data_IF_376710220495
#
_entry.id   IF_376710220495
#
_cell.length_a   1.000
_cell.length_b   1.000
_cell.length_c   1.000
_cell.angle_alpha   90.00
_cell.angle_beta   90.00
_cell.angle_gamma   90.00
#
_symmetry.space_group_name_H-M   'P 1'
#
loop_
_entity.id
_entity.type
_entity.pdbx_description
1 polymer ?
#
# COMPACT_ATOMS: atom_id res chain seq x y z
N UNK A 1 30.75 55.42 -38.24
CA UNK A 1 29.51 54.84 -38.01
C UNK A 1 30.00 53.77 -37.14
N UNK A 2 29.62 53.98 -36.16
CA UNK A 2 29.83 52.52 -34.69
C UNK A 2 29.24 52.31 -34.63
N UNK A 3 28.60 51.10 -35.06
CA UNK A 3 27.65 50.04 -34.96
C UNK A 3 27.75 49.48 -33.53
N UNK A 4 26.73 50.16 -32.34
CA UNK A 4 26.52 49.16 -31.18
C UNK A 4 25.62 47.59 -31.35
N UNK A 5 26.20 46.67 -30.60
CA UNK A 5 25.60 45.60 -30.49
C UNK A 5 25.10 45.57 -29.47
N UNK A 6 23.73 45.93 -29.19
CA UNK A 6 23.20 45.26 -27.71
C UNK A 6 23.11 44.02 -27.58
N UNK A 7 23.72 43.40 -26.54
CA UNK A 7 22.67 42.16 -26.60
C UNK A 7 21.90 41.94 -25.41
N UNK A 8 21.09 41.28 -26.00
CA UNK A 8 19.61 40.80 -24.83
C UNK A 8 20.18 40.03 -23.86
N UNK A 9 20.72 39.92 -22.39
CA UNK A 9 20.34 38.94 -21.76
C UNK A 9 18.93 38.05 -21.37
N UNK A 10 18.21 36.81 -22.08
CA UNK A 10 17.56 36.53 -21.55
C UNK A 10 17.78 35.78 -20.22
N UNK A 11 16.96 36.03 -19.46
CA UNK A 11 17.01 35.59 -18.06
C UNK A 11 15.68 34.58 -18.07
N UNK A 12 16.33 33.14 -18.36
CA UNK A 12 15.57 32.10 -18.42
C UNK A 12 15.12 31.78 -16.72
N UNK A 13 13.83 32.57 -16.04
CA UNK A 13 13.30 32.00 -14.97
C UNK A 13 13.02 30.39 -15.12
N UNK A 14 13.70 29.26 -14.79
CA UNK A 14 13.34 28.47 -14.37
C UNK A 14 12.43 28.49 -13.60
N UNK A 15 10.95 28.75 -13.67
CA UNK A 15 10.02 27.13 -12.38
C UNK A 15 10.26 26.17 -12.04
N UNK A 16 11.00 26.38 -11.35
CA UNK A 16 10.76 24.69 -10.41
C UNK A 16 9.38 24.66 -9.84
N UNK A 17 8.25 24.12 -10.50
CA UNK A 17 7.40 23.51 -10.02
C UNK A 17 7.81 22.11 -9.08
N UNK A 18 8.21 22.94 -7.28
CA UNK A 18 7.87 22.31 -6.45
C UNK A 18 6.81 21.63 -6.38
N UNK A 19 6.06 20.22 -6.55
CA UNK A 19 5.13 20.27 -5.76
C UNK A 19 5.02 20.40 -4.75
N UNK A 20 4.26 20.99 -3.61
CA UNK A 20 4.05 21.51 -2.70
C UNK A 20 3.15 20.33 -1.86
N UNK A 21 3.68 19.33 -1.15
CA UNK A 21 2.94 18.69 -0.49
C UNK A 21 3.25 19.14 1.09
N UNK A 22 2.01 19.07 1.87
CA UNK A 22 1.76 18.79 3.36
C UNK A 22 2.09 18.22 4.30
N UNK A 23 2.60 17.88 5.42
CA UNK A 23 2.37 16.79 6.01
C UNK A 23 1.97 16.88 7.61
N UNK A 24 0.60 16.17 8.05
CA UNK A 24 0.55 16.28 9.78
C UNK A 24 1.23 15.05 10.21
N UNK A 25 1.71 15.28 11.77
CA UNK A 25 1.87 13.65 12.27
C UNK A 25 1.37 13.67 13.56
N UNK A 26 0.99 12.24 13.53
CA UNK A 26 0.38 11.79 15.29
C UNK A 26 1.27 10.50 15.44
N UNK A 27 2.28 10.07 16.82
CA UNK A 27 2.37 9.17 17.23
C UNK A 27 0.94 7.59 17.86
N UNK A 28 1.70 7.17 17.20
CA UNK A 28 1.01 5.60 17.46
C UNK A 28 1.16 5.03 18.41
N UNK A 29 0.53 4.21 19.21
CA UNK A 29 1.27 3.33 20.37
C UNK A 29 2.20 2.69 19.53
N UNK A 30 3.33 2.02 20.50
CA UNK A 30 4.30 0.75 20.19
C UNK A 30 3.86 -0.72 20.55
N UNK A 31 2.43 -0.79 20.78
CA UNK A 31 1.32 -1.87 20.43
C UNK A 31 1.42 -2.14 18.88
N UNK A 32 1.47 -1.56 17.96
CA UNK A 32 1.37 -0.97 16.45
C UNK A 32 2.67 -0.91 16.21
N UNK A 33 3.63 -1.42 16.74
CA UNK A 33 4.69 -0.67 16.02
C UNK A 33 5.46 -1.16 14.40
N UNK A 34 4.69 -2.26 14.02
CA UNK A 34 5.03 -3.04 12.77
C UNK A 34 3.51 -2.60 12.39
N UNK A 35 2.86 -1.60 12.00
CA UNK A 35 1.73 -1.00 11.53
C UNK A 35 1.81 -1.05 9.91
N UNK A 36 0.93 -2.08 9.89
CA UNK A 36 0.97 -2.05 7.97
C UNK A 36 -0.33 -2.31 7.93
N UNK A 37 -0.88 -2.21 6.71
CA UNK A 37 -2.32 -2.12 6.41
C UNK A 37 -3.44 -0.91 6.81
N UNK A 38 -4.05 0.21 5.96
CA UNK A 38 -4.90 1.09 7.03
C UNK A 38 -6.31 0.48 5.61
N UNK A 39 -7.42 0.54 6.98
CA UNK A 39 -8.91 0.33 6.53
C UNK A 39 -10.04 1.48 7.34
N UNK A 40 -10.72 1.67 6.59
CA UNK A 40 -11.43 2.63 7.89
C UNK A 40 -12.45 1.80 8.16
N UNK A 41 -12.95 2.01 9.59
CA UNK A 41 -14.20 0.97 10.08
C UNK A 41 -14.60 2.24 11.24
N UNK A 42 -15.90 2.54 11.02
CA UNK A 42 -16.91 3.65 11.27
C UNK A 42 -15.77 4.94 11.09
N UNK A 43 -15.89 5.65 12.44
CA UNK A 43 -15.13 7.28 12.61
C UNK A 43 -13.42 6.10 12.76
N UNK A 44 -13.06 5.49 13.13
CA UNK A 44 -11.82 4.92 13.05
C UNK A 44 -10.79 4.18 12.28
N UNK A 45 -9.70 3.73 12.30
CA UNK A 45 -9.12 3.20 11.57
C UNK A 45 -9.00 1.80 12.09
N UNK A 46 -8.53 0.49 11.21
CA UNK A 46 -8.04 -0.70 11.53
C UNK A 46 -6.67 -0.78 10.64
N UNK A 47 -5.76 -1.57 11.49
CA UNK A 47 -4.58 -1.70 10.94
C UNK A 47 -4.36 -3.12 11.47
N UNK A 48 -3.22 -3.64 11.24
CA UNK A 48 -2.74 -4.99 12.17
C UNK A 48 -1.19 -4.58 12.04
N UNK A 49 0.05 -5.23 12.67
CA UNK A 49 1.15 -5.55 12.61
C UNK A 49 1.77 -6.28 11.32
N UNK A 50 2.64 -6.36 11.11
CA UNK A 50 3.41 -7.58 9.99
C UNK A 50 3.60 -8.32 10.53
N UNK A 51 4.74 -9.40 10.07
CA UNK A 51 5.38 -10.51 9.81
C UNK A 51 4.83 -11.09 11.58
N UNK A 52 5.14 -12.30 11.75
CA UNK A 52 4.66 -13.34 13.14
C UNK A 52 4.45 -12.57 14.36
N UNK A 53 3.64 -11.65 14.04
CA UNK A 53 2.25 -10.99 15.19
C UNK A 53 1.26 -12.19 15.74
N UNK A 54 0.69 -11.62 16.55
CA UNK A 54 -0.87 -11.96 16.76
C UNK A 54 -2.17 -12.11 15.51
N UNK A 55 -2.71 -12.41 15.14
CA UNK A 55 -3.59 -12.23 14.64
C UNK A 55 -4.61 -11.46 15.11
N UNK A 56 -4.39 -10.12 15.21
CA UNK A 56 -5.09 -9.31 15.68
C UNK A 56 -5.27 -7.88 14.64
N UNK A 57 -6.48 -7.24 14.28
CA UNK A 57 -6.54 -5.93 13.77
C UNK A 57 -6.62 -5.37 14.78
N UNK A 58 -6.19 -4.47 14.91
CA UNK A 58 -6.26 -3.03 15.97
C UNK A 58 -6.91 -1.59 15.32
N UNK A 59 -7.88 -1.36 16.27
CA UNK A 59 -9.07 -0.45 16.03
C UNK A 59 -8.17 0.66 16.53
N UNK A 60 -8.09 1.85 15.89
CA UNK A 60 -7.52 2.90 16.51
C UNK A 60 -8.17 4.33 16.22
N UNK A 61 -8.16 5.76 17.19
CA UNK A 61 -8.71 6.73 16.08
C UNK A 61 -7.61 7.69 15.70
N UNK A 62 -8.42 9.15 15.13
CA UNK A 62 -7.39 9.78 14.28
C UNK A 62 -6.21 10.80 15.37
N UNK A 63 -6.87 10.42 16.67
CA UNK A 63 -5.65 10.82 17.59
C UNK A 63 -4.60 9.69 17.87
N UNK A 64 -4.48 8.48 17.44
CA UNK A 64 -3.36 7.55 17.84
C UNK A 64 -3.67 6.53 18.75
N UNK A 65 -5.58 6.69 19.44
CA UNK A 65 -5.21 6.06 20.66
C UNK A 65 -5.99 4.57 20.02
N UNK A 66 -5.42 3.66 20.32
CA UNK A 66 -6.17 2.43 20.28
C UNK A 66 -7.10 2.08 20.73
N UNK A 67 -8.59 2.25 20.09
CA UNK A 67 -10.16 1.74 20.73
C UNK A 67 -10.28 0.57 21.07
N UNK A 68 -9.72 -0.24 20.23
CA UNK A 68 -10.56 -1.95 20.16
C UNK A 68 -9.34 -2.80 19.60
N UNK A 69 -9.10 -4.13 20.01
CA UNK A 69 -8.49 -5.57 19.36
C UNK A 69 -9.59 -6.42 19.27
N UNK A 70 -9.47 -6.49 17.77
CA UNK A 70 -10.15 -7.52 17.10
C UNK A 70 -9.49 -8.64 16.99
N UNK A 71 -9.90 -9.80 17.62
CA UNK A 71 -9.07 -11.07 17.31
C UNK A 71 -9.57 -12.26 16.59
N UNK A 72 -8.95 -12.52 15.27
CA UNK A 72 -9.07 -13.42 14.32
C UNK A 72 -8.73 -14.78 14.80
N UNK A 73 -9.82 -15.65 14.90
CA UNK A 73 -9.96 -16.54 15.34
C UNK A 73 -10.36 -17.60 14.09
N UNK A 74 -9.89 -19.09 13.74
CA UNK A 74 -10.01 -20.00 12.43
C UNK A 74 -9.88 -19.60 11.35
N UNK A 75 -8.83 -18.46 11.00
CA UNK A 75 -8.62 -17.77 9.89
C UNK A 75 -7.01 -18.00 9.07
N UNK A 76 -6.17 -19.22 9.95
CA UNK A 76 -4.89 -19.15 9.78
C UNK A 76 -4.08 -18.25 10.91
N UNK A 77 -2.56 -18.43 10.85
CA UNK A 77 -1.85 -17.37 11.37
C UNK A 77 -1.01 -16.04 10.47
N UNK A 78 -1.03 -15.30 11.29
CA UNK A 78 0.16 -13.93 10.66
C UNK A 78 1.41 -14.62 10.48
N UNK A 79 1.42 -15.07 8.73
CA UNK A 79 2.71 -15.50 8.73
C UNK A 79 3.78 -14.06 8.14
N UNK A 80 3.10 -13.37 7.65
CA UNK A 80 3.02 -12.24 6.74
C UNK A 80 2.20 -11.57 6.34
N UNK A 81 1.43 -10.27 6.83
CA UNK A 81 0.19 -9.40 7.23
C UNK A 81 0.34 -8.39 6.11
N UNK A 82 0.68 -7.82 5.22
CA UNK A 82 0.99 -6.99 4.65
C UNK A 82 0.46 -5.93 4.52
N UNK A 83 -1.23 -5.75 4.11
CA UNK A 83 -2.09 -4.72 3.91
C UNK A 83 -3.41 -5.62 4.12
N UNK A 84 -4.45 -4.12 4.03
CA UNK A 84 -5.80 -4.76 4.44
C UNK A 84 -6.96 -3.97 3.82
N UNK A 85 -7.82 -4.02 2.87
CA UNK A 85 -8.66 -3.54 2.59
C UNK A 85 -10.07 -3.95 2.88
N UNK A 86 -11.43 -3.42 2.16
CA UNK A 86 -12.94 -3.80 2.43
C UNK A 86 -13.67 -3.12 1.50
N UNK A 87 -14.95 -4.35 1.05
CA UNK A 87 -15.96 -3.59 0.53
C UNK A 87 -17.09 -3.59 1.78
N UNK A 88 -18.44 -3.45 0.87
CA UNK A 88 -19.26 -2.97 2.05
C UNK A 88 -19.78 -4.32 3.09
N UNK A 89 -18.75 -5.44 3.10
CA UNK A 89 -19.46 -6.76 3.54
C UNK A 89 -18.28 -7.25 4.46
N UNK A 90 -17.19 -7.13 3.92
CA UNK A 90 -16.15 -7.90 4.04
C UNK A 90 -14.90 -7.23 4.48
N UNK A 91 -14.26 -7.52 5.23
CA UNK A 91 -12.51 -7.18 5.35
C UNK A 91 -11.49 -8.31 5.11
N UNK A 92 -10.85 -7.73 4.07
CA UNK A 92 -9.54 -8.84 3.24
C UNK A 92 -8.39 -8.33 3.78
N UNK A 93 -7.53 -9.33 4.67
CA UNK A 93 -6.59 -9.24 4.96
C UNK A 93 -5.11 -10.11 3.99
N UNK A 94 -4.54 -9.32 3.46
CA UNK A 94 -3.51 -9.54 2.47
C UNK A 94 -2.05 -10.43 3.51
N UNK A 95 -2.20 -11.93 3.23
CA UNK A 95 -1.69 -12.57 4.15
C UNK A 95 -0.04 -13.04 3.24
N UNK A 96 0.55 -12.43 2.27
CA UNK A 96 1.05 -12.55 0.90
C UNK A 96 2.52 -12.06 1.06
N UNK A 97 2.87 -11.47 1.92
CA UNK A 97 4.75 -11.07 2.26
C UNK A 97 5.40 -12.44 1.99
N UNK A 98 6.85 -12.18 1.53
CA UNK A 98 7.16 -13.53 0.41
C UNK A 98 8.68 -12.46 0.67
N UNK A 99 8.77 -12.68 1.45
CA UNK A 99 10.34 -11.03 1.63
C UNK A 99 11.95 -12.17 0.58
N UNK A 100 11.32 -13.52 1.09
CA UNK A 100 12.78 -14.21 0.48
C UNK A 100 12.05 -15.11 -0.74
N UNK A 101 11.16 -14.88 -1.18
CA UNK A 101 10.99 -15.72 -2.35
C UNK A 101 10.52 -17.65 -2.19
N UNK A 102 10.45 -17.55 -0.74
CA UNK A 102 10.22 -19.43 -0.51
C UNK A 102 9.06 -19.53 -0.09
N UNK A 103 7.91 -18.39 -0.05
CA UNK A 103 6.66 -19.30 0.26
C UNK A 103 5.56 -19.71 -0.53
N UNK A 104 4.87 -20.82 -0.35
CA UNK A 104 3.63 -21.52 -1.14
C UNK A 104 2.61 -21.33 -0.46
N UNK A 105 2.56 -20.91 0.52
CA UNK A 105 1.48 -21.08 1.44
C UNK A 105 0.61 -19.83 1.22
N UNK A 106 0.45 -18.55 0.25
CA UNK A 106 0.01 -17.39 0.05
C UNK A 106 -1.62 -17.20 0.51
N UNK A 107 -2.36 -16.23 0.76
CA UNK A 107 -3.29 -16.05 0.90
C UNK A 107 -3.74 -14.55 1.08
N UNK A 108 -5.02 -14.88 0.94
CA UNK A 108 -6.32 -13.16 1.25
C UNK A 108 -6.96 -13.76 2.20
N UNK A 109 -7.30 -13.04 3.45
CA UNK A 109 -8.36 -13.80 4.77
C UNK A 109 -9.57 -13.38 4.20
N UNK A 110 -10.83 -13.66 4.09
CA UNK A 110 -11.97 -13.06 4.06
C UNK A 110 -12.69 -13.36 5.51
N UNK A 111 -12.93 -11.80 5.93
CA UNK A 111 -13.17 -11.19 7.37
C UNK A 111 -14.68 -10.82 7.35
N UNK A 112 -16.21 -11.19 8.19
CA UNK A 112 -16.77 -10.70 8.02
C UNK A 112 -17.32 -9.27 8.79
N UNK A 113 -17.63 -8.47 8.47
CA UNK A 113 -17.54 -6.96 8.82
C UNK A 113 -19.23 -6.71 10.02
N UNK A 114 -19.80 -8.02 9.82
CA UNK A 114 -20.99 -7.81 10.52
C UNK A 114 -20.91 -8.44 11.55
N UNK A 115 -20.16 -9.77 11.95
CA UNK A 115 -20.02 -10.50 12.68
C UNK A 115 -18.96 -10.60 13.22
N UNK A 116 -18.19 -9.30 14.10
CA UNK A 116 -16.96 -9.12 14.75
C UNK A 116 -15.56 -9.75 13.78
N UNK A 117 -15.35 -9.49 12.86
CA UNK A 117 -14.42 -10.19 11.74
C UNK A 117 -14.35 -11.40 11.55
N UNK A 118 -15.79 -12.34 12.00
CA UNK A 118 -15.67 -13.79 11.96
C UNK A 118 -15.35 -14.29 10.30
N UNK A 119 -14.02 -15.26 10.59
CA UNK A 119 -13.39 -15.97 9.01
C UNK A 119 -14.23 -16.52 8.37
N UNK A 120 -14.33 -16.03 7.44
CA UNK A 120 -15.20 -16.82 5.99
C UNK A 120 -14.74 -17.48 5.01
N UNK A 121 -13.10 -17.31 5.13
CA UNK A 121 -12.47 -18.33 4.56
C UNK A 121 -11.19 -17.80 3.72
N UNK A 122 -10.52 -18.24 3.11
CA UNK A 122 -9.29 -17.73 2.81
C UNK A 122 -9.26 -17.89 0.68
N UNK A 123 -8.25 -16.91 0.42
CA UNK A 123 -8.20 -17.47 -0.77
C UNK A 123 -6.73 -17.55 -1.04
N UNK A 124 -6.50 -18.65 -1.36
CA UNK A 124 -4.79 -19.35 -1.44
C UNK A 124 -4.84 -19.01 -3.11
N UNK A 125 -3.30 -18.56 -3.18
CA UNK A 125 -2.80 -17.96 -4.39
C UNK A 125 -1.14 -18.49 -4.63
N UNK A 126 -1.59 -18.99 -6.04
CA UNK A 126 0.24 -18.78 -6.25
C UNK A 126 0.50 -17.77 -7.43
N UNK A 127 1.96 -17.45 -7.28
CA UNK A 127 2.37 -16.88 -9.02
C UNK A 127 2.41 -17.90 -9.97
N UNK A 128 1.94 -18.05 -10.89
CA UNK A 128 2.06 -19.40 -12.16
C UNK A 128 3.60 -19.14 -12.95
N UNK A 129 4.19 -18.39 -12.60
CA UNK A 129 5.69 -18.22 -12.85
C UNK A 129 6.84 -18.22 -12.09
N UNK A 130 6.17 -18.47 -10.69
CA UNK A 130 7.31 -18.54 -9.70
C UNK A 130 7.36 -19.99 -9.59
N UNK A 131 8.71 -20.78 -10.21
CA UNK A 131 9.08 -22.54 -10.14
C UNK A 131 10.11 -22.66 -9.49
N UNK A 132 10.51 -21.53 -8.26
CA UNK A 132 11.94 -21.54 -7.90
C UNK A 132 11.48 -21.02 -6.24
N UNK A 133 11.52 -21.88 -5.13
CA UNK A 133 11.28 -21.58 -3.65
C UNK A 133 12.43 -20.98 -3.01
N UNK A 134 13.96 -21.24 -3.54
CA UNK A 134 14.76 -21.18 -2.64
C UNK A 134 15.06 -19.72 -2.40
N UNK A 135 15.65 -19.15 -1.38
CA UNK A 135 15.37 -18.35 -0.53
C UNK A 135 17.14 -17.21 -1.43
N UNK A 136 16.27 -16.11 -1.68
CA UNK A 136 16.89 -15.00 -2.42
C UNK A 136 16.04 -13.66 -2.65
N UNK A 137 17.23 -12.76 -2.00
CA UNK A 137 17.04 -11.19 -1.47
C UNK A 137 16.04 -10.56 -2.50
N UNK A 138 16.17 -10.83 -4.24
CA UNK A 138 15.63 -10.29 -5.36
C UNK A 138 14.69 -10.93 -6.05
N UNK A 139 13.63 -10.96 -6.37
CA UNK A 139 12.39 -11.56 -7.02
C UNK A 139 11.40 -10.89 -6.73
N UNK A 140 10.14 -11.23 -8.42
CA UNK A 140 8.96 -10.28 -8.34
C UNK A 140 7.71 -10.89 -7.57
N UNK A 141 8.07 -11.86 -6.96
CA UNK A 141 6.95 -12.57 -6.09
C UNK A 141 6.89 -12.61 -4.62
N UNK A 142 6.91 -10.92 -4.24
CA UNK A 142 6.32 -10.69 -2.83
C UNK A 142 4.92 -9.40 -3.44
N UNK A 143 3.87 -9.64 -3.01
CA UNK A 143 3.04 -8.39 -2.97
C UNK A 143 2.47 -8.14 -1.55
N UNK A 144 2.61 -6.39 -1.32
CA UNK A 144 2.67 -5.97 -0.13
C UNK A 144 1.00 -4.99 -0.37
N UNK A 145 0.50 -4.83 -1.11
CA UNK A 145 -0.58 -3.90 -1.63
C UNK A 145 -1.93 -4.71 -1.79
N UNK A 146 -2.94 -4.44 -1.40
CA UNK A 146 -3.84 -4.63 -1.55
C UNK A 146 -5.60 -3.79 -1.88
N UNK A 147 -6.45 -3.84 -2.72
CA UNK A 147 -7.52 -2.77 -3.37
C UNK A 147 -8.26 -4.32 -3.39
N UNK A 148 -9.53 -3.46 -3.58
CA UNK A 148 -11.28 -4.13 -3.55
C UNK A 148 -11.65 -3.27 -4.83
N UNK A 149 -11.83 -3.96 -5.64
CA UNK A 149 -12.19 -3.30 -7.41
C UNK A 149 -13.73 -4.59 -7.74
N UNK A 150 -14.85 -4.25 -7.00
CA UNK A 150 -15.98 -4.81 -7.71
C UNK A 150 -15.79 -6.42 -7.16
N UNK A 151 -15.95 -6.95 -7.72
CA UNK A 151 -15.80 -8.60 -7.53
C UNK A 151 -14.53 -9.08 -7.28
N UNK A 152 -13.27 -8.59 -7.45
CA UNK A 152 -11.86 -8.77 -7.83
C UNK A 152 -11.04 -8.03 -6.56
N UNK A 153 -10.33 -8.46 -6.09
CA UNK A 153 -9.23 -8.30 -5.41
C UNK A 153 -7.87 -7.89 -5.98
N UNK A 154 -7.27 -6.76 -6.30
CA UNK A 154 -6.05 -6.60 -6.97
C UNK A 154 -5.30 -6.21 -6.14
N UNK A 155 -3.96 -7.69 -6.09
CA UNK A 155 -2.95 -7.12 -5.24
C UNK A 155 -2.05 -6.61 -6.27
N UNK A 156 -0.87 -5.80 -5.84
CA UNK A 156 0.33 -4.98 -5.95
C UNK A 156 1.43 -5.83 -5.43
N UNK A 157 2.27 -6.10 -6.36
CA UNK A 157 3.75 -6.78 -6.18
C UNK A 157 4.82 -5.47 -5.46
N UNK A 158 6.04 -6.02 -4.52
CA UNK A 158 6.78 -5.36 -4.20
C UNK A 158 7.72 -6.49 -4.99
N UNK A 159 8.16 -5.41 -6.27
CA UNK A 159 9.43 -6.23 -7.06
C UNK A 159 10.61 -5.55 -6.61
N UNK A 160 11.45 -6.42 -6.07
CA UNK A 160 12.54 -6.72 -5.69
C UNK A 160 14.07 -6.56 -6.39
N UNK A 161 13.72 -7.11 -7.96
CA UNK A 161 14.51 -7.21 -9.00
C UNK A 161 14.19 -5.78 -10.67
N UNK A 162 13.54 -5.50 -10.30
CA UNK A 162 12.77 -4.99 -11.34
C UNK A 162 12.35 -3.52 -11.01
N UNK A 163 11.96 -2.86 -9.64
CA UNK A 163 11.54 -1.92 -9.34
C UNK A 163 10.16 -1.69 -10.17
N UNK A 164 9.21 -2.82 -10.21
CA UNK A 164 8.42 -2.47 -11.06
C UNK A 164 7.17 -3.05 -9.94
N UNK A 165 5.79 -2.31 -10.06
CA UNK A 165 4.80 -2.75 -9.30
C UNK A 165 3.72 -3.84 -10.41
N UNK A 166 3.90 -5.26 -10.32
CA UNK A 166 2.75 -6.10 -11.25
C UNK A 166 1.62 -5.87 -10.47
N UNK A 167 -0.02 -5.64 -11.29
CA UNK A 167 -0.79 -6.21 -10.49
C UNK A 167 -1.60 -7.54 -10.81
N UNK A 168 -1.99 -7.95 -10.13
CA UNK A 168 -2.63 -9.32 -10.10
C UNK A 168 -3.96 -9.57 -9.58
N UNK A 169 -5.04 -10.33 -10.29
CA UNK A 169 -5.96 -10.30 -9.64
C UNK A 169 -6.95 -12.02 -9.31
N UNK A 170 -7.47 -11.51 -8.28
CA UNK A 170 -8.10 -12.97 -7.57
C UNK A 170 -9.66 -12.47 -7.30
N UNK A 171 -10.35 -13.38 -7.52
CA UNK A 171 -11.70 -13.28 -7.02
C UNK A 171 -11.66 -13.31 -5.78
N UNK A 172 -13.18 -12.36 -5.19
CA UNK A 172 -13.52 -12.48 -3.47
C UNK A 172 -14.37 -13.82 -3.11
N UNK A 173 -13.97 -15.06 -3.49
CA UNK A 173 -14.66 -16.37 -3.40
C UNK A 173 -13.04 -17.56 -2.44
N UNK A 174 -13.74 -17.81 -1.57
CA UNK A 174 -12.57 -18.70 -1.34
C UNK A 174 -12.17 -20.11 -2.01
N UNK A 175 -11.21 -20.44 -2.00
CA UNK A 175 -10.35 -21.55 -3.18
C UNK A 175 -8.84 -21.06 -3.25
N UNK A 176 -8.51 -22.10 -4.52
CA UNK A 176 -6.77 -21.78 -5.14
C UNK A 176 -6.67 -21.28 -6.33
N UNK A 177 -5.71 -20.68 -6.03
CA UNK A 177 -5.94 -19.74 -7.91
C UNK A 177 -3.99 -19.79 -8.04
N UNK A 178 -4.23 -19.74 -9.48
CA UNK A 178 -2.67 -19.34 -9.65
C UNK A 178 -3.13 -17.68 -10.73
N UNK A 179 -2.31 -17.06 -9.88
CA UNK A 179 -2.17 -15.72 -10.92
C UNK A 179 -1.38 -15.40 -11.76
N UNK A 180 -1.56 -14.57 -12.30
CA UNK A 180 -0.41 -13.86 -13.81
C UNK A 180 -0.56 -12.60 -13.67
N UNK A 181 0.24 -11.81 -14.02
CA UNK A 181 -0.02 -10.56 -13.98
C UNK A 181 -0.50 -9.85 -15.10
N UNK A 182 -1.68 -8.90 -14.39
CA UNK A 182 -2.76 -8.38 -15.77
C UNK A 182 -1.97 -7.19 -15.88
N UNK A 183 -1.63 -6.25 -15.66
CA UNK A 183 -0.53 -4.92 -15.89
C UNK A 183 0.40 -4.74 -15.08
N UNK A 184 1.12 -3.73 -15.51
CA UNK A 184 2.47 -3.04 -14.54
C UNK A 184 2.70 -2.05 -14.53
N UNK A 185 3.03 -1.42 -13.92
CA UNK A 185 3.75 0.04 -13.19
C UNK A 185 5.10 0.22 -13.09
N UNK A 186 5.81 1.16 -13.51
CA UNK A 186 7.45 1.85 -13.61
C UNK A 186 8.09 2.36 -12.48
N UNK A 187 7.33 2.20 -11.47
CA UNK A 187 7.38 2.78 -10.23
C UNK A 187 8.79 3.15 -9.57
N UNK A 188 10.04 2.54 -10.47
CA UNK A 188 11.35 2.80 -9.54
C UNK A 188 11.54 2.79 -8.05
N UNK A 189 10.71 2.11 -7.34
CA UNK A 189 10.30 1.36 -5.97
C UNK A 189 9.89 0.65 -5.24
N UNK A 190 9.74 0.57 -4.25
CA UNK A 190 9.05 -1.22 -3.31
C UNK A 190 7.69 -0.65 -2.79
N UNK A 191 6.75 -1.26 -3.88
CA UNK A 191 5.59 -0.57 -3.33
C UNK A 191 5.31 -1.53 -1.80
N UNK A 192 4.60 -0.87 -1.01
CA UNK A 192 4.23 -1.11 0.75
C UNK A 192 2.75 -1.45 0.87
N UNK A 193 2.39 -0.59 0.35
CA UNK A 193 0.65 -0.72 0.63
C UNK A 193 -0.03 -0.10 -0.56
N UNK A 194 -1.52 0.20 -0.48
CA UNK A 194 -2.49 0.64 -1.49
C UNK A 194 -3.98 0.60 -1.35
N UNK A 195 -4.48 1.54 -1.34
CA UNK A 195 -5.96 2.16 -1.67
C UNK A 195 -6.74 1.80 -2.66
N UNK A 196 -7.77 2.22 -2.91
CA UNK A 196 -8.73 2.33 -3.85
C UNK A 196 -9.96 3.18 -3.38
N UNK A 197 -10.51 4.04 -4.20
CA UNK A 197 -11.89 4.89 -4.06
C UNK A 197 -12.74 4.85 -5.11
N UNK A 198 -13.72 4.43 -5.11
CA UNK A 198 -14.02 3.98 -6.58
C UNK A 198 -14.79 5.03 -7.62
N UNK A 199 -15.47 5.79 -6.39
CA UNK A 199 -16.16 7.18 -6.96
C UNK A 199 -15.03 8.12 -7.67
N UNK A 200 -14.01 8.35 -7.09
CA UNK A 200 -13.00 9.09 -7.65
C UNK A 200 -11.93 8.21 -8.99
N UNK A 201 -12.08 6.98 -8.58
CA UNK A 201 -11.25 6.27 -9.64
C UNK A 201 -9.82 6.46 -9.30
N UNK A 202 -9.89 6.32 -8.23
CA UNK A 202 -8.01 7.22 -7.32
C UNK A 202 -7.83 5.46 -6.77
N UNK A 203 -6.65 5.37 -7.69
CA UNK A 203 -5.26 4.20 -6.65
C UNK A 203 -4.40 5.33 -5.94
N UNK A 204 -4.19 5.12 -4.99
CA UNK A 204 -3.07 5.33 -4.13
C UNK A 204 -2.08 4.25 -3.72
N UNK A 205 -0.83 4.34 -3.79
CA UNK A 205 0.07 3.23 -3.39
C UNK A 205 1.25 4.16 -2.75
N UNK A 206 1.80 3.54 -1.58
CA UNK A 206 2.95 4.02 -1.06
C UNK A 206 4.23 2.81 -0.99
N UNK A 207 5.64 3.31 -0.98
CA UNK A 207 6.88 2.47 -1.15
C UNK A 207 7.82 3.65 -0.96
N UNK A 208 9.35 2.73 -1.06
CA UNK A 208 10.16 3.21 -0.47
C UNK A 208 11.59 2.71 -1.98
N UNK A 209 12.29 3.78 -1.79
CA UNK A 209 13.40 3.26 -2.86
C UNK A 209 14.79 2.49 -2.12
N UNK A 210 15.71 1.93 -2.37
CA UNK A 210 16.66 1.63 -1.79
C UNK A 210 17.38 2.29 -0.83
N UNK A 211 17.39 3.90 -1.22
CA UNK A 211 17.99 4.78 -0.43
C UNK A 211 17.04 5.31 0.46
N UNK A 212 15.90 4.40 0.68
CA UNK A 212 14.88 4.51 1.73
C UNK A 212 14.63 5.96 1.74
N UNK A 213 13.99 6.87 0.35
CA UNK A 213 13.47 7.84 0.34
C UNK A 213 11.82 6.97 -0.01
N UNK A 214 10.88 7.92 0.58
CA UNK A 214 9.85 7.66 0.71
C UNK A 214 8.79 7.89 -0.65
N UNK A 215 8.13 7.62 -1.11
CA UNK A 215 6.68 7.81 -2.04
C UNK A 215 5.39 7.72 -2.12
N UNK A 216 4.58 8.34 -2.47
CA UNK A 216 3.62 8.52 -2.92
C UNK A 216 2.94 8.72 -3.91
N UNK A 217 2.42 7.19 -4.82
CA UNK A 217 1.88 7.41 -5.98
C UNK A 217 0.14 7.78 -5.83
N UNK A 218 0.00 8.58 -7.10
CA UNK A 218 -1.24 9.02 -7.21
C UNK A 218 -1.83 7.93 -8.85
N UNK A 219 -2.46 7.40 -8.80
CA UNK A 219 -3.03 6.95 -10.05
C UNK A 219 -4.69 7.26 -10.43
N UNK A 220 -4.80 7.68 -11.43
CA UNK A 220 -5.86 8.46 -11.86
C UNK A 220 -6.50 7.51 -12.83
N UNK A 221 -7.80 7.61 -13.30
CA UNK A 221 -8.64 7.29 -14.05
C UNK A 221 -8.22 5.33 -14.05
N UNK A 222 -8.23 5.01 -12.91
CA UNK A 222 -8.18 3.89 -12.60
C UNK A 222 -9.18 2.92 -13.45
N UNK A 223 -9.46 1.86 -14.20
CA UNK A 223 -9.96 0.86 -14.96
C UNK A 223 -9.56 -0.07 -15.13
N UNK A 224 -9.84 -1.02 -14.64
CA UNK A 224 -9.39 -2.23 -14.59
C UNK A 224 -10.07 -3.03 -16.54
N UNK A 225 -10.85 -2.11 -17.00
CA UNK A 225 -11.00 -2.89 -18.37
C UNK A 225 -10.23 -1.72 -19.28
N UNK A 226 -9.90 -0.72 -18.60
CA UNK A 226 -9.17 -0.15 -19.69
C UNK A 226 -7.91 0.86 -19.03
N UNK A 227 -7.00 0.08 -18.34
CA UNK A 227 -5.54 -0.04 -17.60
C UNK A 227 -4.71 1.17 -18.48
N UNK A 228 -4.76 1.41 -19.68
CA UNK A 228 -3.96 1.94 -20.24
C UNK A 228 -4.41 3.73 -20.56
N UNK A 229 -5.41 4.06 -19.68
CA UNK A 229 -5.64 5.34 -19.48
C UNK A 229 -5.47 6.10 -18.22
N UNK A 230 -5.07 5.11 -17.96
CA UNK A 230 -4.57 5.63 -16.19
C UNK A 230 -3.29 6.69 -16.27
N UNK A 231 -3.14 7.59 -15.67
CA UNK A 231 -2.11 8.49 -14.86
C UNK A 231 -1.48 8.22 -13.72
N UNK A 232 -0.39 8.08 -13.98
CA UNK A 232 0.17 7.99 -12.25
C UNK A 232 1.23 9.37 -12.25
N UNK A 233 1.09 9.67 -11.15
CA UNK A 233 2.03 10.40 -10.73
C UNK A 233 3.04 10.11 -9.29
N UNK A 234 4.13 10.32 -9.36
CA UNK A 234 4.85 10.59 -8.21
C UNK A 234 5.20 11.77 -7.44
N UNK A 235 5.12 11.28 -6.02
CA UNK A 235 5.53 12.37 -5.22
C UNK A 235 6.20 11.60 -4.01
N UNK A 236 7.46 12.76 -3.35
CA UNK A 236 8.08 12.42 -2.42
C UNK A 236 7.72 12.80 -0.99
N UNK A 237 7.74 11.92 0.21
CA UNK A 237 6.62 11.97 1.09
C UNK A 237 8.28 12.40 1.73
N UNK A 238 7.90 13.74 2.67
CA UNK A 238 9.36 14.06 3.54
C UNK A 238 9.51 14.02 4.84
N UNK A 239 9.33 12.90 5.16
CA UNK A 239 9.30 11.84 6.37
C UNK A 239 10.33 11.56 7.03
N UNK A 240 11.52 11.97 6.54
CA UNK A 240 12.96 11.76 7.09
C UNK A 240 13.14 9.85 6.99
N UNK A 241 13.70 9.19 8.40
CA UNK A 241 13.62 7.80 8.62
C UNK A 241 12.67 7.34 8.63
N UNK A 242 11.36 6.75 7.83
CA UNK A 242 10.64 6.05 7.95
C UNK A 242 10.30 4.69 7.23
N UNK A 243 9.45 3.61 7.41
CA UNK A 243 8.75 2.62 6.46
C UNK A 243 7.92 3.08 6.40
N UNK A 244 7.19 3.45 5.29
CA UNK A 244 5.77 3.74 5.20
C UNK A 244 5.12 2.57 4.51
N UNK A 245 4.06 1.74 5.25
CA UNK A 245 4.00 0.98 4.98
C UNK A 245 2.38 0.62 4.73
N UNK A 246 1.74 1.61 5.02
CA UNK A 246 -0.11 2.10 5.13
C UNK A 246 -0.48 3.43 4.20
N UNK A 247 -1.48 3.13 3.38
CA UNK A 247 -2.03 4.36 2.99
C UNK A 247 -4.06 3.93 2.97
N UNK A 248 -4.49 5.45 3.37
CA UNK A 248 -5.73 5.35 3.19
C UNK A 248 -6.16 6.70 1.98
N UNK A 249 -6.90 6.70 1.67
CA UNK A 249 -7.76 7.81 0.34
C UNK A 249 -8.40 8.94 1.22
N UNK A 250 -8.53 9.71 1.47
CA UNK A 250 -9.60 10.82 2.10
C UNK A 250 -10.52 11.80 0.77
N UNK A 251 -9.40 12.09 0.20
CA UNK A 251 -9.73 12.71 -1.17
C UNK A 251 -8.42 12.98 -2.32
N UNK A 252 -9.16 13.35 -3.34
CA UNK A 252 -8.47 13.54 -4.63
C UNK A 252 -7.19 13.87 -4.49
N UNK A 253 -6.44 14.69 -3.18
CA UNK A 253 -5.81 15.52 -2.52
C UNK A 253 -5.26 15.15 -1.49
N UNK A 254 -6.07 14.50 -0.42
CA UNK A 254 -5.79 14.45 1.21
C UNK A 254 -5.28 12.82 1.51
N UNK A 255 -4.79 12.04 2.35
CA UNK A 255 -4.73 10.63 2.72
C UNK A 255 -3.87 10.63 3.85
N UNK A 256 -4.63 9.25 4.53
CA UNK A 256 -4.09 9.38 5.77
C UNK A 256 -2.53 7.80 5.13
N UNK A 257 -1.99 7.89 5.81
CA UNK A 257 -0.37 7.13 5.44
C UNK A 257 -0.01 6.69 7.15
N UNK A 258 0.68 5.39 7.01
CA UNK A 258 1.11 4.94 8.79
C UNK A 258 2.66 4.87 8.24
N UNK A 259 3.72 4.69 8.82
CA UNK A 259 4.82 4.16 9.08
C UNK A 259 5.24 3.43 10.14
N UNK A 260 5.35 2.61 10.14
CA UNK A 260 6.53 1.63 11.81
C UNK A 260 7.65 2.54 12.40
N UNK A 261 7.58 2.05 13.62
CA UNK A 261 8.59 2.30 14.60
C UNK A 261 10.22 1.96 13.80
N UNK A 262 11.26 2.00 12.85
CA UNK A 262 12.08 1.76 12.71
C UNK A 262 13.10 1.97 13.43
N UNK A 263 13.16 1.77 14.97
CA UNK A 263 14.17 2.45 15.97
C UNK A 263 14.00 3.86 15.98
N UNK A 264 12.98 4.20 15.40
CA UNK A 264 13.03 5.90 15.74
C UNK A 264 12.13 6.19 17.01
N UNK A 265 11.54 5.01 17.45
CA UNK A 265 11.06 5.35 18.72
C UNK A 265 9.36 5.09 19.23
N UNK A 266 8.56 5.48 17.57
CA UNK A 266 6.98 5.24 17.70
C UNK A 266 6.74 4.90 16.20
N UNK A 267 5.69 4.29 16.01
CA UNK A 267 5.21 4.00 14.67
C UNK A 267 4.32 5.24 14.76
N UNK A 268 4.01 6.22 13.73
CA UNK A 268 3.30 7.15 13.28
C UNK A 268 2.34 7.20 12.23
N UNK A 269 0.88 7.90 12.34
CA UNK A 269 -0.19 8.29 11.53
C UNK A 269 0.13 9.77 11.22
N UNK A 270 0.44 9.96 9.15
CA UNK A 270 0.23 10.95 8.82
C UNK A 270 -0.91 11.62 7.91
N UNK A 271 -1.47 12.27 8.36
CA UNK A 271 -2.44 13.36 6.71
C UNK A 271 -1.39 13.94 5.95
N UNK A 272 -1.44 13.00 4.94
CA UNK A 272 -0.48 13.78 3.94
C UNK A 272 -1.28 14.32 2.60
N UNK A 273 -0.65 15.93 2.21
CA UNK A 273 -1.77 16.46 1.21
C UNK A 273 -0.68 16.58 -0.08
N UNK A 274 -0.92 16.84 -1.06
CA UNK A 274 -0.97 17.36 -2.00
C UNK A 274 -1.70 18.71 -2.27
N UNK A 275 -0.72 19.92 -2.52
CA UNK A 275 -1.47 21.00 -2.67
C UNK A 275 -1.13 21.34 -4.39
#
# INVERSE_FOLDING_TARGET
MRNKIYVIFFLIVQFSCVEQVSIERQLLPLKINETSGLEYYGDNFLTHNDSGGKTILYEFNKEGNIVDEHFIENCGENNDWEDITADSKSIYVANSGNNFGTRENLAVLILDKESDFECKGQIQFKYKNQVNFENRNRHPYDSEGIISVGDELILFSKDRENLMTELYSLPKIPGSYEVEPIYSYPVNSLITGADYNEELKLVALVGYDFNWNQYFYKISNFDLSNMGQTVMEKFKIPVGKAQIEAVKIINESSFWITSEDEGNGFPRLFKFKIM
#
